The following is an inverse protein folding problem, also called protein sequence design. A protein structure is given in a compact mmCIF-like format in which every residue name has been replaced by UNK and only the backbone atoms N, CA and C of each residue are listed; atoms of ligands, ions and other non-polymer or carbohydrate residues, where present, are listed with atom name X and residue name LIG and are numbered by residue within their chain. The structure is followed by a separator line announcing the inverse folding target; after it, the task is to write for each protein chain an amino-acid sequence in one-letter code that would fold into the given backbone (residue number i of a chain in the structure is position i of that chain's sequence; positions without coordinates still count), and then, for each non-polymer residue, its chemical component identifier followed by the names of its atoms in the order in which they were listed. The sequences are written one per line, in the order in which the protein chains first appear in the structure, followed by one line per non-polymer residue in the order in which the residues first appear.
data_IF_840722721203
#
_entry.id   IF_840722721203
#
_cell.length_a   1.000
_cell.length_b   1.000
_cell.length_c   1.000
_cell.angle_alpha   90.00
_cell.angle_beta   90.00
_cell.angle_gamma   90.00
#
_symmetry.space_group_name_H-M   'P 1'
#
loop_
_entity.id
_entity.type
_entity.pdbx_description
1 polymer ?
#
# COMPACT_ATOMS: atom_id res chain seq x y z
N UNK A 1 -22.83 -10.94 -16.57
CA UNK A 1 -22.33 -12.20 -15.69
C UNK A 1 -21.00 -12.78 -15.98
N UNK A 2 -20.23 -12.16 -15.12
CA UNK A 2 -18.42 -13.20 -15.26
C UNK A 2 -18.45 -14.25 -14.35
N UNK A 3 -18.07 -15.27 -14.98
CA UNK A 3 -18.21 -16.44 -14.61
C UNK A 3 -16.35 -16.86 -14.24
N UNK A 4 -15.69 -17.18 -13.15
CA UNK A 4 -14.26 -17.31 -13.32
C UNK A 4 -14.48 -19.06 -13.29
N UNK A 5 -13.34 -19.29 -14.55
CA UNK A 5 -13.44 -21.12 -13.93
C UNK A 5 -11.73 -21.43 -14.05
N UNK A 6 -11.26 -22.13 -13.09
CA UNK A 6 -9.96 -22.15 -12.97
C UNK A 6 -9.86 -23.58 -13.37
N UNK A 7 -9.07 -23.89 -14.55
CA UNK A 7 -8.00 -24.92 -15.47
C UNK A 7 -7.18 -24.79 -14.38
N UNK A 8 -5.96 -25.94 -14.22
CA UNK A 8 -4.94 -26.23 -13.19
C UNK A 8 -4.16 -25.65 -14.00
N UNK A 9 -3.83 -24.61 -14.99
CA UNK A 9 -2.86 -23.63 -15.25
C UNK A 9 -3.22 -22.07 -15.89
N UNK A 10 -4.70 -22.10 -15.45
CA UNK A 10 -5.13 -21.07 -16.65
C UNK A 10 -6.27 -20.24 -15.22
N UNK A 11 -6.17 -19.13 -15.56
CA UNK A 11 -7.64 -18.16 -15.00
C UNK A 11 -7.93 -17.61 -15.80
N UNK A 12 -9.22 -18.04 -15.99
CA UNK A 12 -10.46 -17.71 -17.25
C UNK A 12 -11.41 -16.83 -16.81
N UNK A 13 -11.88 -15.49 -17.52
CA UNK A 13 -13.17 -14.38 -16.94
C UNK A 13 -13.35 -14.92 -18.35
N UNK A 14 -15.33 -15.68 -18.34
CA UNK A 14 -15.59 -15.11 -19.94
C UNK A 14 -16.40 -14.27 -19.26
N UNK A 15 -17.11 -13.24 -20.43
CA UNK A 15 -18.33 -12.27 -20.61
C UNK A 15 -19.57 -13.01 -21.15
N UNK A 16 -20.62 -12.63 -20.48
CA UNK A 16 -21.88 -13.27 -21.73
C UNK A 16 -22.68 -11.66 -21.51
N UNK A 17 -22.80 -11.79 -23.28
CA UNK A 17 -24.04 -10.68 -23.62
C UNK A 17 -25.48 -11.11 -23.47
N UNK A 18 -26.86 -11.48 -23.11
CA UNK A 18 -28.17 -11.38 -23.42
C UNK A 18 -28.87 -11.16 -24.56
N UNK A 19 -29.05 -11.95 -25.44
CA UNK A 19 -29.52 -11.19 -26.59
C UNK A 19 -31.33 -11.92 -26.26
N UNK A 20 -32.38 -11.84 -26.42
CA UNK A 20 -33.76 -12.49 -25.98
C UNK A 20 -33.81 -13.12 -24.65
N UNK A 21 -32.95 -13.02 -23.55
CA UNK A 21 -32.88 -13.88 -22.43
C UNK A 21 -32.16 -15.02 -22.81
N UNK A 22 -31.21 -15.60 -23.87
CA UNK A 22 -30.51 -16.34 -24.22
C UNK A 22 -29.22 -15.86 -24.27
N UNK A 23 -28.22 -16.66 -23.14
CA UNK A 23 -26.68 -16.83 -23.01
C UNK A 23 -26.20 -16.94 -24.03
N UNK A 24 -25.31 -15.80 -24.63
CA UNK A 24 -24.22 -15.65 -25.90
C UNK A 24 -23.25 -15.84 -25.79
N UNK A 25 -22.46 -16.55 -26.00
CA UNK A 25 -20.96 -16.84 -26.10
C UNK A 25 -19.89 -15.42 -26.28
N UNK A 26 -19.42 -14.63 -25.53
CA UNK A 26 -18.71 -13.68 -25.40
C UNK A 26 -17.22 -13.94 -24.68
N UNK A 27 -16.22 -13.92 -25.51
CA UNK A 27 -14.84 -14.00 -25.56
C UNK A 27 -14.21 -14.34 -23.86
N UNK A 28 -13.77 -15.38 -24.27
CA UNK A 28 -12.78 -15.79 -22.90
C UNK A 28 -11.32 -15.29 -22.79
N UNK A 29 -11.07 -14.44 -22.38
CA UNK A 29 -9.84 -14.37 -21.90
C UNK A 29 -9.22 -15.00 -20.49
N UNK A 30 -8.30 -15.88 -21.40
CA UNK A 30 -7.22 -16.69 -20.22
C UNK A 30 -6.26 -15.89 -19.62
N UNK A 31 -5.46 -15.96 -18.79
CA UNK A 31 -4.00 -15.25 -18.15
C UNK A 31 -3.60 -16.82 -17.45
N UNK A 32 -2.44 -17.16 -17.68
CA UNK A 32 -1.57 -17.85 -17.23
C UNK A 32 -1.34 -17.76 -16.04
N UNK A 33 -1.62 -19.05 -14.77
CA UNK A 33 -1.26 -18.26 -13.04
C UNK A 33 0.10 -18.71 -13.33
N UNK A 34 1.01 -18.00 -13.23
CA UNK A 34 2.11 -17.75 -12.69
C UNK A 34 2.55 -17.02 -11.80
N UNK A 35 3.30 -17.99 -10.78
CA UNK A 35 4.14 -17.46 -9.36
C UNK A 35 5.40 -16.41 -9.53
N UNK A 36 4.78 -15.19 -10.00
CA UNK A 36 6.31 -13.96 -10.33
C UNK A 36 7.12 -14.17 -8.70
N UNK A 37 6.13 -14.05 -7.44
CA UNK A 37 7.42 -14.59 -6.46
C UNK A 37 8.52 -15.50 -6.06
N UNK A 38 8.24 -16.62 -6.84
CA UNK A 38 8.67 -17.89 -6.59
C UNK A 38 9.73 -17.83 -8.07
N UNK A 39 9.19 -17.31 -8.79
CA UNK A 39 9.82 -17.16 -10.58
C UNK A 39 11.16 -16.05 -10.42
N UNK A 40 11.05 -15.51 -9.57
CA UNK A 40 11.59 -14.03 -9.67
C UNK A 40 11.55 -13.18 -10.72
N UNK A 41 10.18 -12.44 -11.26
CA UNK A 41 10.19 -11.97 -12.56
C UNK A 41 9.31 -11.10 -11.25
N UNK A 42 8.99 -10.68 -10.79
CA UNK A 42 8.59 -9.72 -9.77
C UNK A 42 9.58 -8.66 -9.80
N UNK A 43 8.99 -7.49 -9.44
CA UNK A 43 9.67 -5.91 -9.81
C UNK A 43 9.85 -5.80 -8.15
N UNK A 44 9.29 -6.37 -7.32
CA UNK A 44 9.46 -5.95 -6.09
C UNK A 44 10.66 -5.24 -6.04
N UNK A 45 10.70 -4.18 -4.24
CA UNK A 45 11.76 -3.58 -3.81
C UNK A 45 12.73 -5.06 -2.97
N UNK A 46 13.89 -4.81 -2.66
CA UNK A 46 14.45 -5.99 -2.15
C UNK A 46 14.15 -5.30 -0.23
N UNK A 47 13.34 -4.72 -0.22
CA UNK A 47 12.33 -3.99 1.43
C UNK A 47 11.62 -3.94 1.14
N UNK A 48 10.74 -4.95 0.07
CA UNK A 48 9.44 -5.46 -0.02
C UNK A 48 8.95 -7.07 -0.10
N UNK A 49 7.73 -7.21 0.58
CA UNK A 49 7.38 -8.53 0.64
C UNK A 49 6.59 -8.67 -0.98
N UNK A 50 6.54 -9.99 -1.44
CA UNK A 50 5.71 -10.09 -2.57
C UNK A 50 5.05 -10.86 -2.26
N UNK A 51 3.77 -10.97 -3.08
CA UNK A 51 2.23 -11.81 -2.83
C UNK A 51 1.92 -12.02 -4.07
N UNK A 52 2.07 -13.47 -4.67
CA UNK A 52 1.30 -13.56 -5.60
C UNK A 52 -0.31 -13.74 -5.73
N UNK A 53 -0.71 -13.50 -6.43
CA UNK A 53 -2.15 -13.24 -7.48
C UNK A 53 -2.76 -14.04 -8.34
N UNK A 54 -3.63 -14.45 -8.57
CA UNK A 54 -4.19 -15.22 -9.61
C UNK A 54 -4.12 -14.53 -11.04
N UNK A 55 -4.08 -13.09 -10.78
CA UNK A 55 -3.21 -12.69 -12.05
C UNK A 55 -2.20 -11.34 -11.75
N UNK A 56 -1.48 -11.70 -12.27
CA UNK A 56 -0.13 -11.39 -11.46
C UNK A 56 0.38 -11.17 -10.23
N UNK A 57 1.06 -10.22 -9.71
CA UNK A 57 1.77 -10.32 -8.35
C UNK A 57 1.46 -8.83 -7.84
N UNK A 58 1.24 -8.49 -6.36
CA UNK A 58 1.37 -7.76 -5.13
C UNK A 58 2.44 -7.23 -4.89
N UNK A 59 3.15 -6.16 -4.09
CA UNK A 59 4.45 -5.98 -3.50
C UNK A 59 3.97 -5.12 -2.22
N UNK A 60 4.69 -5.02 -1.31
CA UNK A 60 4.12 -4.64 -0.11
C UNK A 60 5.72 -4.52 0.38
N UNK A 61 6.09 -3.01 0.76
CA UNK A 61 6.82 -2.97 1.40
C UNK A 61 7.30 -3.31 3.44
N UNK A 62 8.27 -3.81 3.46
CA UNK A 62 8.32 -4.19 4.92
C UNK A 62 8.30 -3.21 6.14
N UNK A 63 7.53 -3.80 7.13
CA UNK A 63 7.30 -3.03 8.30
C UNK A 63 8.81 -2.09 8.42
N UNK A 64 8.07 -0.53 9.18
CA UNK A 64 9.34 0.49 8.90
C UNK A 64 10.55 1.02 7.75
N UNK A 65 9.62 0.55 6.80
CA UNK A 65 10.04 0.72 5.48
C UNK A 65 8.81 1.66 4.68
N UNK A 66 9.12 2.77 3.87
CA UNK A 66 8.41 3.96 3.38
C UNK A 66 8.18 3.42 1.58
N UNK A 67 6.98 2.87 1.36
CA UNK A 67 6.34 3.32 -0.20
C UNK A 67 6.73 4.62 -1.00
N UNK A 68 7.46 4.62 -1.43
CA UNK A 68 8.31 5.67 -2.10
C UNK A 68 7.90 5.48 -3.84
N UNK A 69 7.24 4.40 -4.13
CA UNK A 69 7.09 4.33 -5.63
C UNK A 69 6.11 5.48 -5.90
N UNK A 70 6.68 5.65 -7.67
CA UNK A 70 6.01 6.80 -8.71
C UNK A 70 4.52 6.49 -8.59
N UNK A 71 3.76 5.17 -8.54
CA UNK A 71 2.41 4.85 -8.60
C UNK A 71 2.29 4.12 -7.86
N UNK A 72 1.59 4.58 -6.40
CA UNK A 72 1.59 3.87 -5.31
C UNK A 72 0.02 3.59 -5.44
N UNK A 73 -0.41 3.26 -6.53
CA UNK A 73 -1.93 3.06 -6.04
C UNK A 73 -2.26 1.37 -7.12
N UNK A 74 -1.46 1.51 -8.48
CA UNK A 74 -1.36 0.36 -9.35
C UNK A 74 0.31 -0.84 -8.88
N UNK A 75 1.11 0.43 -8.57
CA UNK A 75 2.53 -0.29 -8.76
C UNK A 75 3.62 -0.38 -7.06
N UNK A 76 2.44 -0.65 -5.92
CA UNK A 76 2.81 -0.57 -4.39
C UNK A 76 3.97 -1.26 -4.51
N UNK A 77 4.88 -0.88 -3.50
CA UNK A 77 5.96 -1.44 -3.23
C UNK A 77 7.32 -1.84 -4.26
N UNK A 78 7.73 -1.05 -4.94
CA UNK A 78 8.49 -1.07 -5.73
C UNK A 78 9.87 -0.12 -5.37
N UNK A 79 9.61 0.98 -4.77
CA UNK A 79 10.64 1.73 -3.83
C UNK A 79 10.28 1.74 -2.43
N UNK A 80 10.95 0.99 -1.61
CA UNK A 80 10.89 0.68 -0.38
C UNK A 80 11.63 1.69 0.85
N UNK A 81 12.30 2.99 0.73
CA UNK A 81 12.93 3.36 1.37
C UNK A 81 12.91 3.80 3.07
N UNK A 82 13.84 3.39 3.69
CA UNK A 82 13.81 3.07 5.44
C UNK A 82 13.72 4.74 5.23
N UNK A 83 13.12 5.21 6.51
CA UNK A 83 13.09 6.47 7.46
C UNK A 83 14.13 6.88 7.66
N UNK A 84 14.82 7.99 7.05
CA UNK A 84 15.93 8.30 7.75
C UNK A 84 16.14 8.58 9.35
N UNK A 85 17.08 8.15 10.13
CA UNK A 85 17.01 7.97 11.56
C UNK A 85 16.53 9.80 12.14
N UNK A 86 15.88 9.62 13.30
CA UNK A 86 15.54 10.51 13.76
C UNK A 86 16.13 11.57 14.29
N UNK A 87 17.87 11.82 14.01
CA UNK A 87 18.56 12.32 14.80
C UNK A 87 19.00 13.62 14.30
N UNK A 88 18.62 13.86 13.07
CA UNK A 88 18.98 15.51 12.30
C UNK A 88 17.83 15.78 11.59
N UNK A 89 16.42 15.51 11.95
CA UNK A 89 15.38 16.39 11.19
C UNK A 89 14.75 16.68 12.31
N UNK A 90 14.18 18.37 12.13
CA UNK A 90 13.55 19.41 12.58
C UNK A 90 13.84 19.96 14.05
N UNK A 91 15.50 20.25 14.06
CA UNK A 91 15.53 21.22 15.42
C UNK A 91 15.31 22.34 15.07
N UNK A 92 13.71 22.63 15.26
CA UNK A 92 13.31 24.32 15.57
C UNK A 92 12.90 24.56 16.67
N UNK A 93 14.13 25.40 17.26
CA UNK A 93 13.49 26.22 18.81
C UNK A 93 11.91 26.47 18.84
N UNK A 94 11.07 26.13 19.45
CA UNK A 94 10.13 26.57 19.52
C UNK A 94 9.81 26.37 21.37
N UNK A 95 8.69 27.16 22.10
CA UNK A 95 8.22 26.80 23.08
C UNK A 95 6.98 26.12 22.87
N UNK A 96 5.71 25.18 21.81
CA UNK A 96 5.64 24.22 21.95
C UNK A 96 5.83 23.35 20.64
N UNK A 97 5.69 22.73 20.91
CA UNK A 97 5.62 21.55 19.73
C UNK A 97 4.38 21.81 19.00
N UNK A 98 4.35 21.22 18.07
CA UNK A 98 2.94 20.64 16.70
C UNK A 98 2.95 19.44 16.88
N UNK A 99 1.71 19.22 16.21
CA UNK A 99 0.97 17.59 16.39
C UNK A 99 1.65 16.94 16.00
N UNK A 100 2.10 15.26 16.25
CA UNK A 100 2.93 14.13 16.44
C UNK A 100 4.66 14.74 16.35
N UNK A 101 4.79 15.90 16.94
CA UNK A 101 6.04 16.20 17.85
C UNK A 101 6.59 15.96 19.39
N UNK A 102 7.46 15.38 19.80
CA UNK A 102 7.87 15.43 21.30
C UNK A 102 8.99 16.44 21.15
N UNK A 103 8.62 17.34 22.54
CA UNK A 103 10.10 18.60 22.93
C UNK A 103 10.82 17.57 23.72
N UNK A 104 12.02 18.22 23.06
CA UNK A 104 13.32 17.49 23.62
C UNK A 104 14.47 17.98 24.19
N UNK A 105 15.36 18.30 25.24
CA UNK A 105 16.44 19.41 25.33
C UNK A 105 17.25 18.59 23.77
N UNK A 106 18.67 19.33 23.32
CA UNK A 106 19.49 19.06 22.95
C UNK A 106 20.88 19.22 24.06
N UNK A 107 22.14 18.83 23.57
CA UNK A 107 23.08 19.27 24.01
C UNK A 107 23.32 19.65 25.00
N UNK A 108 22.66 21.10 24.27
CA UNK A 108 23.16 22.77 24.76
C UNK A 108 22.29 22.95 25.61
N UNK A 109 21.24 22.26 26.02
CA UNK A 109 19.99 22.25 26.91
C UNK A 109 19.24 23.23 25.91
N UNK A 110 18.72 23.57 24.83
CA UNK A 110 17.81 23.98 24.42
C UNK A 110 16.78 23.25 24.10
N UNK A 111 14.96 23.59 24.48
CA UNK A 111 14.44 22.91 24.13
C UNK A 111 14.28 23.17 22.38
N UNK A 112 13.98 21.54 21.90
CA UNK A 112 13.82 21.07 20.31
C UNK A 112 12.78 20.34 20.39
N UNK A 113 11.70 20.34 19.08
CA UNK A 113 10.40 19.84 18.73
C UNK A 113 11.11 18.65 17.83
N UNK A 114 11.07 17.50 18.05
CA UNK A 114 11.44 16.02 17.26
C UNK A 114 10.03 15.08 17.15
N UNK A 115 9.69 14.24 15.60
CA UNK A 115 8.96 14.15 15.38
C UNK A 115 9.16 12.66 16.96
N UNK A 116 7.39 13.20 16.81
CA UNK A 116 6.84 11.44 17.96
C UNK A 116 7.62 10.09 17.16
N UNK A 117 7.94 9.01 17.71
CA UNK A 117 8.28 7.48 17.23
C UNK A 117 7.13 7.03 16.37
N UNK A 118 7.31 6.86 15.63
CA UNK A 118 6.28 6.57 14.58
C UNK A 118 5.64 7.72 13.22
N UNK A 119 6.93 8.86 13.31
CA UNK A 119 6.31 9.78 12.72
C UNK A 119 7.30 10.29 12.28
N UNK A 120 7.23 10.71 10.59
CA UNK A 120 8.38 11.61 10.00
C UNK A 120 7.92 13.36 9.32
N UNK A 121 9.35 13.91 9.24
CA UNK A 121 8.60 14.58 8.66
C UNK A 121 8.84 15.35 7.56
N UNK A 122 7.82 15.60 7.01
CA UNK A 122 7.65 16.13 5.36
C UNK A 122 8.32 17.09 4.75
N UNK A 123 8.50 16.92 3.53
CA UNK A 123 9.25 18.52 3.19
C UNK A 123 9.01 19.45 3.45
N UNK A 124 7.59 19.88 3.99
CA UNK A 124 7.16 20.92 4.58
C UNK A 124 7.62 21.21 5.79
N UNK A 125 8.25 20.54 6.60
CA UNK A 125 8.96 20.46 7.80
C UNK A 125 8.00 20.18 8.93
N UNK A 126 6.42 19.56 8.31
CA UNK A 126 5.76 18.86 9.64
C UNK A 126 5.93 17.56 10.04
N UNK A 127 5.34 16.87 10.75
CA UNK A 127 5.81 15.51 11.57
C UNK A 127 4.43 15.14 11.11
N UNK A 128 4.48 13.88 10.01
CA UNK A 128 2.79 13.57 9.96
C UNK A 128 3.48 11.50 10.72
N UNK A 129 2.28 11.09 11.31
CA UNK A 129 2.56 9.45 11.68
C UNK A 129 2.39 8.99 10.37
N UNK A 130 3.45 8.22 10.58
CA UNK A 130 3.91 7.27 9.47
C UNK A 130 3.77 5.82 9.52
N UNK A 131 3.27 5.31 10.64
CA UNK A 131 3.51 3.83 11.67
C UNK A 131 2.00 3.74 11.02
N UNK A 132 0.90 3.81 10.58
CA UNK A 132 -0.16 3.93 11.12
C UNK A 132 -0.77 2.70 10.62
N UNK A 133 -0.57 1.72 9.54
CA UNK A 133 -0.33 0.42 9.63
C UNK A 133 0.21 -0.70 11.02
N UNK A 134 0.70 -0.13 11.44
CA UNK A 134 1.24 -1.31 12.60
C UNK A 134 0.35 -0.53 13.48
N UNK A 135 -0.23 0.67 13.79
CA UNK A 135 -0.52 1.21 15.11
C UNK A 135 -2.24 1.23 15.10
N UNK A 136 -2.61 1.48 13.82
CA UNK A 136 -4.16 1.30 13.70
C UNK A 136 -4.56 1.55 12.19
N UNK A 137 -4.67 0.15 12.01
CA UNK A 137 -4.93 -0.03 10.87
C UNK A 137 -6.70 -0.24 10.29
N UNK A 138 -6.79 1.40 9.79
CA UNK A 138 -8.07 2.02 9.56
C UNK A 138 -8.17 1.27 7.92
N UNK A 139 -7.89 0.64 7.17
CA UNK A 139 -8.04 -0.17 6.24
C UNK A 139 -9.47 -0.89 6.36
N UNK A 140 -9.70 -1.48 5.29
CA UNK A 140 -10.59 -2.57 5.83
C UNK A 140 -9.99 -3.71 5.65
N UNK A 141 -10.84 -4.53 6.17
CA UNK A 141 -9.90 -6.31 5.99
C UNK A 141 -9.37 -6.75 4.84
N UNK A 142 -9.88 -6.56 3.74
CA UNK A 142 -9.96 -7.19 2.42
C UNK A 142 -9.09 -5.48 1.61
N UNK A 143 -8.27 -4.67 1.90
CA UNK A 143 -7.25 -3.70 1.75
C UNK A 143 -5.81 -3.97 2.06
N UNK A 144 -5.03 -3.84 2.01
CA UNK A 144 -3.63 -3.91 2.01
C UNK A 144 -3.24 -2.28 2.05
N UNK A 145 -2.74 -2.02 3.95
CA UNK A 145 -2.29 -0.67 4.36
C UNK A 145 -0.53 -0.73 3.66
N UNK A 146 -0.40 0.49 3.48
CA UNK A 146 0.81 0.85 3.25
C UNK A 146 1.41 2.24 3.51
N UNK A 147 2.15 2.41 4.28
CA UNK A 147 2.79 3.35 4.52
C UNK A 147 3.50 4.40 3.74
N UNK A 148 3.41 5.48 3.45
CA UNK A 148 3.41 6.59 2.25
C UNK A 148 4.49 7.61 3.42
N UNK A 149 5.35 8.22 2.35
CA UNK A 149 5.56 9.63 2.90
C UNK A 149 4.60 11.02 3.63
N UNK A 150 3.09 10.80 2.52
CA UNK A 150 2.24 11.98 3.30
C UNK A 150 1.39 11.12 4.03
N UNK A 151 1.26 9.77 4.79
CA UNK A 151 0.40 9.41 5.57
C UNK A 151 0.49 7.54 5.33
N UNK A 152 -0.70 7.25 5.24
CA UNK A 152 -0.87 5.86 5.00
C UNK A 152 -1.93 5.56 3.32
N UNK A 153 -1.73 4.86 3.29
CA UNK A 153 -3.20 4.19 1.74
C UNK A 153 -3.41 3.30 1.95
N UNK A 154 -4.28 3.15 1.78
CA UNK A 154 -5.27 1.54 1.75
C UNK A 154 -5.44 0.88 0.20
N UNK A 155 -4.95 -0.03 -0.19
CA UNK A 155 -4.93 -0.35 -1.72
C UNK A 155 -6.23 -1.83 -1.45
N UNK A 156 -6.93 -1.71 -2.32
CA UNK A 156 -8.22 -2.71 -2.02
C UNK A 156 -7.22 -4.61 -2.50
N UNK A 157 -7.33 -5.25 -2.13
CA UNK A 157 -7.17 -6.49 -2.44
C UNK A 157 -7.73 -6.93 -3.88
N UNK A 158 -6.79 -7.11 -4.88
CA UNK A 158 -7.78 -7.85 -6.24
C UNK A 158 -7.95 -9.23 -5.93
N UNK A 159 -9.14 -9.66 -5.20
CA UNK A 159 -9.42 -11.07 -4.78
C UNK A 159 -10.61 -11.76 -5.65
N UNK A 160 -10.21 -12.46 -6.51
CA UNK A 160 -10.98 -13.82 -6.99
C UNK A 160 -12.60 -13.73 -7.79
N UNK A 161 -13.46 -12.80 -7.19
CA UNK A 161 -14.43 -12.83 -7.24
C UNK A 161 -15.56 -11.51 -7.20
N UNK A 162 -15.22 -10.55 -7.46
CA UNK A 162 -15.38 -8.71 -7.34
C UNK A 162 -14.65 -7.97 -8.55
N UNK A 163 -14.72 -7.44 -9.17
CA UNK A 163 -14.48 -6.16 -10.02
C UNK A 163 -15.13 -5.30 -8.78
N UNK A 164 -13.87 -4.52 -8.43
CA UNK A 164 -14.19 -3.21 -7.59
C UNK A 164 -15.22 -2.86 -6.87
N UNK A 165 -16.44 -3.56 -6.41
CA UNK A 165 -17.40 -2.98 -6.15
C UNK A 165 -17.16 -3.26 -4.06
N UNK A 166 -16.49 -3.74 -3.66
CA UNK A 166 -16.56 -4.21 -1.90
C UNK A 166 -16.26 -3.08 -1.46
N UNK A 167 -14.82 -2.51 -1.89
CA UNK A 167 -14.00 -1.53 -0.95
C UNK A 167 -14.04 -0.27 -1.11
N UNK A 168 -14.59 -0.01 -2.24
CA UNK A 168 -15.01 1.65 -2.75
C UNK A 168 -15.78 2.28 -1.42
N UNK A 169 -16.63 1.19 -0.45
CA UNK A 169 -17.12 2.17 0.57
C UNK A 169 -16.36 2.64 1.86
N UNK A 170 -15.21 2.77 1.95
CA UNK A 170 -14.30 2.56 3.28
C UNK A 170 -13.26 3.61 2.65
N UNK A 171 -12.56 3.96 1.78
CA UNK A 171 -11.56 4.68 0.94
C UNK A 171 -11.96 6.11 0.99
N UNK A 172 -12.73 6.84 2.25
CA UNK A 172 -12.59 8.28 2.68
C UNK A 172 -11.53 8.40 2.04
N UNK A 173 -11.97 9.99 1.09
CA UNK A 173 -11.40 11.27 0.40
C UNK A 173 -9.57 11.62 1.54
#
# INVERSE_FOLDING_TARGET
LHFPVFHSLYFCIGSFTFLLNVPIFVEFQCVEVVNECTTGKADCSCNADCFDRAEGYECKCRPGFVDASPDTVHYPGRVCNKPKSPEHYGQTSRQQCGPNEECRFNAKGEMVCQCKRGAVQQRDGKCKVFSQCERMNECDRNAICSNTYDGFKCQCKVSRFHFRDFCDLYSSE
#
